data_IF_129589910523
#
_entry.id   IF_129589910523
#
_cell.length_a   1.000
_cell.length_b   1.000
_cell.length_c   1.000
_cell.angle_alpha   90.00
_cell.angle_beta   90.00
_cell.angle_gamma   90.00
#
_symmetry.space_group_name_H-M   'P 1'
#
loop_
_entity.id
_entity.type
_entity.pdbx_description
1 polymer ?
#
# COMPACT_ATOMS: atom_id res chain seq x y z
N UNK A 1 3.31 -16.25 21.79
CA UNK A 1 2.87 -16.46 20.48
C UNK A 1 1.57 -15.63 20.12
N UNK A 2 1.13 -15.00 19.37
CA UNK A 2 0.00 -14.46 19.02
C UNK A 2 -0.68 -15.43 18.21
N UNK A 3 -1.62 -15.70 18.82
CA UNK A 3 -2.83 -17.06 18.23
C UNK A 3 -2.89 -16.40 16.80
N UNK A 4 -2.92 -17.52 15.59
CA UNK A 4 -3.35 -17.53 14.23
C UNK A 4 -4.36 -16.88 14.10
N UNK A 5 -5.74 -17.28 14.92
CA UNK A 5 -6.93 -17.42 14.69
C UNK A 5 -7.51 -15.68 15.29
N UNK A 6 -6.83 -15.00 15.98
CA UNK A 6 -7.03 -13.93 16.67
C UNK A 6 -7.48 -12.73 14.98
N UNK A 7 -8.64 -11.90 15.30
CA UNK A 7 -8.76 -11.03 14.65
C UNK A 7 -7.75 -10.00 14.76
N UNK A 8 -7.42 -9.50 15.84
CA UNK A 8 -6.85 -8.15 16.29
C UNK A 8 -5.68 -8.70 16.56
N UNK A 9 -4.37 -9.95 15.99
CA UNK A 9 -3.52 -10.21 16.44
C UNK A 9 -2.28 -8.81 16.18
N UNK A 10 -2.74 -7.98 15.18
CA UNK A 10 -2.10 -6.67 15.09
C UNK A 10 -1.58 -5.48 16.26
N UNK A 11 -2.50 -5.82 17.23
CA UNK A 11 -2.34 -4.84 18.41
C UNK A 11 -1.35 -5.19 19.56
N UNK A 12 -1.03 -6.47 19.77
CA UNK A 12 0.01 -7.53 20.13
C UNK A 12 1.10 -7.61 19.60
N UNK A 13 1.59 -7.34 17.86
CA UNK A 13 2.27 -7.73 17.72
C UNK A 13 3.52 -6.91 17.79
N UNK A 14 4.75 -7.54 17.42
CA UNK A 14 6.61 -7.05 17.15
C UNK A 14 6.24 -6.92 16.02
N UNK A 15 6.60 -5.91 14.96
CA UNK A 15 6.47 -5.76 13.60
C UNK A 15 8.13 -5.57 13.66
N UNK A 16 9.08 -6.55 12.36
CA UNK A 16 9.98 -6.23 11.78
C UNK A 16 10.22 -5.98 10.22
N UNK A 17 10.54 -4.53 9.91
CA UNK A 17 10.74 -4.18 8.95
C UNK A 17 11.98 -4.77 8.10
N UNK A 18 11.87 -5.60 6.95
CA UNK A 18 12.78 -6.18 5.67
C UNK A 18 12.52 -5.82 4.57
N UNK A 19 14.02 -5.23 4.13
CA UNK A 19 14.60 -5.56 2.72
C UNK A 19 15.14 -6.45 2.19
N UNK A 20 14.00 -7.53 1.34
CA UNK A 20 14.44 -8.99 1.14
C UNK A 20 16.23 -8.44 0.00
N UNK A 21 15.99 -7.52 -0.44
CA UNK A 21 17.50 -7.17 -1.33
C UNK A 21 18.66 -6.80 -0.50
N UNK A 22 18.13 -6.67 1.18
CA UNK A 22 19.54 -6.34 1.99
C UNK A 22 19.94 -7.21 2.97
N UNK A 23 19.10 -8.66 3.23
CA UNK A 23 18.83 -8.94 4.89
C UNK A 23 20.33 -9.88 4.35
N UNK A 24 20.09 -11.29 3.38
CA UNK A 24 20.89 -12.05 3.74
C UNK A 24 20.79 -12.82 1.82
N UNK A 25 21.85 -13.23 1.49
CA UNK A 25 22.17 -13.14 -0.15
C UNK A 25 22.63 -14.86 0.19
N UNK A 26 21.45 -15.74 -0.05
CA UNK A 26 22.08 -17.43 -0.25
C UNK A 26 22.62 -17.69 -1.20
N UNK A 27 22.75 -16.55 -2.60
CA UNK A 27 23.44 -17.21 -3.96
C UNK A 27 24.91 -16.62 -4.06
N UNK A 28 24.97 -15.78 -2.95
CA UNK A 28 26.46 -14.78 -3.58
C UNK A 28 26.30 -14.33 -4.82
N UNK A 29 25.58 -13.64 -5.02
CA UNK A 29 24.82 -12.73 -6.24
C UNK A 29 25.25 -11.12 -6.18
N UNK A 30 25.41 -10.98 -4.80
CA UNK A 30 25.88 -9.29 -4.00
C UNK A 30 24.12 -9.12 -3.73
N UNK A 31 23.01 -10.02 -4.43
CA UNK A 31 21.86 -9.48 -3.68
C UNK A 31 20.98 -10.42 -2.70
N UNK A 32 20.61 -9.65 -1.88
CA UNK A 32 19.59 -10.56 -0.72
C UNK A 32 18.35 -11.10 -1.69
N UNK A 33 18.03 -12.33 -0.91
CA UNK A 33 17.25 -13.19 -1.91
C UNK A 33 16.24 -13.76 -1.03
N UNK A 34 14.23 -14.61 -1.27
CA UNK A 34 13.79 -15.16 -0.27
C UNK A 34 14.44 -16.61 0.02
N UNK A 35 15.17 -17.12 -0.45
CA UNK A 35 16.05 -18.34 0.38
C UNK A 35 16.78 -17.79 1.42
N UNK A 36 17.48 -16.96 1.12
CA UNK A 36 18.41 -16.63 2.26
C UNK A 36 17.70 -15.68 3.41
N UNK A 37 16.76 -14.65 3.11
CA UNK A 37 15.61 -14.28 4.23
C UNK A 37 15.11 -15.84 5.19
N UNK A 38 14.49 -16.59 4.16
CA UNK A 38 13.59 -18.02 4.87
C UNK A 38 15.08 -18.69 5.67
N UNK A 39 16.36 -19.10 5.45
CA UNK A 39 17.24 -19.45 6.19
C UNK A 39 17.64 -18.83 7.47
N UNK A 40 17.33 -17.28 7.71
CA UNK A 40 17.65 -16.31 8.98
C UNK A 40 16.26 -16.20 9.33
N UNK A 41 14.81 -16.91 9.26
CA UNK A 41 13.83 -16.61 10.54
C UNK A 41 13.72 -17.29 11.78
N UNK A 42 15.12 -18.34 11.92
CA UNK A 42 15.21 -18.43 13.53
C UNK A 42 15.80 -17.55 14.25
N UNK A 43 17.00 -16.50 13.20
CA UNK A 43 17.27 -15.21 14.07
C UNK A 43 15.92 -14.15 14.30
N UNK A 44 15.36 -14.22 13.05
CA UNK A 44 13.91 -13.14 13.28
C UNK A 44 13.18 -13.79 14.51
N UNK A 45 12.59 -14.68 14.67
CA UNK A 45 11.77 -15.48 15.66
C UNK A 45 12.76 -15.09 16.99
N UNK A 46 13.85 -15.77 17.19
CA UNK A 46 14.47 -15.00 18.38
C UNK A 46 14.72 -13.84 18.91
N UNK A 47 14.75 -12.83 18.21
CA UNK A 47 14.87 -11.26 18.07
C UNK A 47 13.34 -11.17 19.23
N UNK A 48 12.84 -11.93 19.04
CA UNK A 48 11.14 -11.84 19.60
C UNK A 48 9.93 -11.07 18.75
N UNK A 49 10.55 -11.05 17.17
CA UNK A 49 9.47 -10.54 16.59
C UNK A 49 8.44 -11.31 16.17
N UNK A 50 6.84 -10.91 16.04
CA UNK A 50 5.95 -11.81 15.76
C UNK A 50 5.08 -11.61 14.27
N UNK A 51 6.04 -10.57 13.39
CA UNK A 51 5.45 -10.47 11.91
C UNK A 51 6.32 -9.65 11.50
N UNK A 52 6.71 -10.03 9.93
CA UNK A 52 7.83 -9.57 9.63
C UNK A 52 6.51 -8.64 8.43
N UNK A 53 7.37 -7.49 8.49
CA UNK A 53 6.72 -6.29 7.09
C UNK A 53 8.06 -6.03 5.94
N UNK A 54 7.30 -6.62 4.80
CA UNK A 54 8.53 -6.88 3.46
C UNK A 54 8.06 -5.29 3.04
N UNK A 55 9.18 -4.79 2.84
CA UNK A 55 9.37 -3.77 1.57
C UNK A 55 9.18 -4.55 0.54
N UNK A 56 8.88 -3.81 -0.53
CA UNK A 56 8.73 -4.11 -2.31
C UNK A 56 9.45 -5.13 -3.45
N UNK A 57 9.07 -6.02 -3.09
CA UNK A 57 9.48 -7.36 -3.80
C UNK A 57 8.89 -7.75 -5.05
N UNK A 58 8.50 -6.99 -5.38
CA UNK A 58 7.63 -7.21 -6.56
C UNK A 58 8.24 -6.63 -7.73
N UNK A 59 8.14 -7.06 -9.43
CA UNK A 59 9.13 -6.95 -10.45
C UNK A 59 8.82 -5.27 -10.74
N UNK A 60 9.78 -4.33 -10.95
CA UNK A 60 9.97 -2.83 -10.89
C UNK A 60 11.71 -2.53 -11.28
N UNK A 61 11.70 -1.36 -12.43
CA UNK A 61 12.66 -0.98 -12.68
C UNK A 61 13.95 -0.89 -11.27
N UNK A 62 13.18 -0.90 -10.55
CA UNK A 62 14.10 0.00 -9.09
C UNK A 62 14.37 1.40 -8.98
N UNK A 63 13.59 1.70 -9.98
CA UNK A 63 14.38 3.55 -10.10
C UNK A 63 13.85 4.26 -8.41
N UNK A 64 12.63 3.96 -7.67
CA UNK A 64 12.49 4.20 -6.20
C UNK A 64 12.49 2.80 -5.60
N UNK A 65 13.53 1.95 -5.40
CA UNK A 65 13.60 0.90 -4.67
C UNK A 65 12.45 -0.19 -4.88
N UNK A 66 11.86 -0.32 -6.22
CA UNK A 66 10.63 -1.11 -6.06
C UNK A 66 9.40 -0.61 -5.72
N UNK A 67 9.31 0.58 -4.97
CA UNK A 67 7.89 1.20 -5.05
C UNK A 67 7.48 1.87 -6.22
N UNK A 68 8.34 2.15 -8.06
CA UNK A 68 7.58 1.55 -9.02
C UNK A 68 7.57 0.51 -9.53
N UNK A 69 6.36 0.21 -9.36
CA UNK A 69 5.67 -1.40 -9.44
C UNK A 69 5.37 -1.37 -10.88
N UNK A 70 6.38 -2.50 -11.34
CA UNK A 70 5.93 -3.02 -12.52
C UNK A 70 4.63 -4.41 -13.13
N UNK A 71 4.86 -5.13 -12.26
CA UNK A 71 3.89 -6.16 -12.17
C UNK A 71 3.39 -6.53 -10.47
N UNK A 72 2.24 -6.45 -10.32
CA UNK A 72 1.82 -7.19 -8.91
C UNK A 72 1.79 -8.12 -8.86
N UNK A 73 1.75 -9.16 -9.04
CA UNK A 73 1.12 -10.19 -9.38
C UNK A 73 2.24 -11.16 -9.55
N UNK A 74 3.76 -11.21 -9.54
CA UNK A 74 4.72 -11.54 -9.22
C UNK A 74 5.86 -11.08 -8.40
N UNK A 75 6.77 -11.67 -8.44
CA UNK A 75 7.88 -11.79 -7.28
C UNK A 75 9.11 -11.03 -8.17
N UNK A 76 10.09 -9.72 -8.13
CA UNK A 76 10.88 -9.33 -8.85
C UNK A 76 12.37 -10.65 -9.12
N UNK A 77 12.35 -10.54 -9.93
CA UNK A 77 13.55 -11.79 -10.70
C UNK A 77 15.02 -11.98 -9.80
N UNK A 78 15.35 -10.52 -8.87
CA UNK A 78 16.53 -10.38 -8.26
C UNK A 78 16.34 -11.33 -6.95
N UNK A 79 15.12 -11.07 -6.66
CA UNK A 79 14.90 -11.57 -4.90
C UNK A 79 13.82 -13.65 -5.30
N UNK A 80 14.30 -14.29 -6.19
CA UNK A 80 13.75 -15.14 -6.22
C UNK A 80 12.49 -15.38 -7.26
N UNK A 81 11.82 -16.59 -7.11
CA UNK A 81 10.62 -16.90 -7.66
C UNK A 81 9.54 -16.45 -6.65
N UNK A 82 8.09 -16.91 -7.52
CA UNK A 82 6.88 -16.86 -6.37
C UNK A 82 6.78 -18.74 -5.86
N UNK A 83 7.93 -19.61 -6.18
CA UNK A 83 7.72 -20.48 -5.22
C UNK A 83 8.30 -20.07 -4.11
N UNK A 84 9.71 -19.37 -4.00
CA UNK A 84 10.29 -19.37 -3.23
C UNK A 84 9.99 -18.26 -2.49
N UNK A 85 8.72 -17.24 -2.53
CA UNK A 85 7.85 -16.79 -1.93
C UNK A 85 7.11 -17.52 -1.12
N UNK A 86 6.39 -18.64 -1.33
CA UNK A 86 5.33 -19.58 -0.72
C UNK A 86 6.34 -20.42 0.17
N UNK A 87 7.18 -20.34 -0.29
CA UNK A 87 8.11 -21.34 0.82
C UNK A 87 8.51 -20.50 2.11
N UNK A 88 8.87 -19.10 2.08
CA UNK A 88 9.03 -18.20 2.90
C UNK A 88 7.95 -18.30 3.39
N UNK A 89 6.82 -17.79 3.31
CA UNK A 89 5.37 -17.40 4.27
C UNK A 89 5.33 -18.57 4.69
N UNK A 90 4.95 -20.21 4.35
CA UNK A 90 4.96 -21.10 5.16
C UNK A 90 6.11 -21.51 6.23
N UNK A 91 7.19 -21.00 6.33
CA UNK A 91 8.51 -21.08 6.61
C UNK A 91 8.30 -20.29 7.84
N UNK A 92 7.76 -18.81 7.76
CA UNK A 92 7.29 -18.05 8.69
C UNK A 92 6.26 -18.56 9.51
N UNK A 93 5.21 -18.75 8.81
CA UNK A 93 3.61 -19.62 9.82
C UNK A 93 4.17 -20.50 10.79
N UNK A 94 5.00 -21.46 10.41
CA UNK A 94 5.58 -22.53 10.71
C UNK A 94 6.01 -22.13 12.36
N UNK A 95 7.07 -20.86 11.98
CA UNK A 95 7.55 -20.46 13.02
C UNK A 95 6.27 -19.41 14.07
N UNK A 96 5.57 -19.81 13.83
CA UNK A 96 4.22 -18.33 14.48
C UNK A 96 4.75 -16.81 14.07
N UNK A 97 5.02 -16.43 12.62
CA UNK A 97 5.38 -15.22 11.98
C UNK A 97 4.70 -14.73 11.49
N UNK A 98 4.00 -13.48 11.54
CA UNK A 98 2.64 -13.29 10.58
C UNK A 98 3.87 -12.43 9.37
N UNK A 99 3.12 -12.54 8.31
CA UNK A 99 3.48 -12.06 6.71
C UNK A 99 2.94 -10.19 5.97
N UNK A 100 3.45 -9.13 6.64
CA UNK A 100 2.41 -8.32 5.85
C UNK A 100 3.70 -8.12 4.74
N UNK A 101 2.77 -7.29 3.31
CA UNK A 101 3.52 -6.94 2.28
C UNK A 101 3.09 -5.03 2.15
N UNK A 102 4.17 -4.89 1.27
CA UNK A 102 4.00 -3.24 0.91
C UNK A 102 2.71 -3.36 -0.07
N UNK A 103 2.14 -2.50 -0.70
CA UNK A 103 1.16 -2.61 -1.56
C UNK A 103 1.33 -0.90 -1.89
N UNK A 104 1.74 -0.73 -3.35
CA UNK A 104 1.82 0.81 -3.63
C UNK A 104 0.27 0.70 -4.21
N UNK A 105 -0.74 1.07 -4.18
CA UNK A 105 -1.62 1.77 -4.86
C UNK A 105 -2.04 2.67 -5.48
N UNK A 106 -1.37 4.34 -4.88
CA UNK A 106 -1.58 5.10 -5.40
C UNK A 106 -1.13 5.28 -7.47
N UNK A 107 0.30 4.95 -7.25
CA UNK A 107 0.91 4.75 -8.77
C UNK A 107 1.27 3.62 -9.28
N UNK A 108 1.94 3.40 -10.58
CA UNK A 108 2.79 1.99 -10.72
C UNK A 108 3.86 2.79 -10.94
N UNK A 109 4.48 1.82 -11.85
CA UNK A 109 5.84 1.76 -12.77
C UNK A 109 5.29 2.58 -14.27
N UNK A 110 6.04 3.78 -14.88
CA UNK A 110 5.92 3.86 -16.34
C UNK A 110 5.98 2.51 -17.02
N UNK A 111 6.63 1.63 -16.44
CA UNK A 111 6.50 -0.16 -17.70
C UNK A 111 5.46 -0.49 -17.16
N UNK A 112 4.60 -0.28 -16.59
CA UNK A 112 3.59 -1.05 -16.24
C UNK A 112 2.58 -1.45 -17.32
N UNK A 113 2.27 -2.70 -17.63
CA UNK A 113 1.62 -3.11 -19.09
C UNK A 113 0.02 -2.02 -18.82
N UNK A 114 -0.27 -1.38 -17.49
CA UNK A 114 -1.41 -0.64 -17.65
C UNK A 114 -1.09 0.47 -17.89
N UNK A 115 0.14 1.34 -17.91
CA UNK A 115 0.28 2.84 -18.10
C UNK A 115 0.90 2.28 -19.34
N UNK A 116 1.59 1.54 -19.55
CA UNK A 116 1.74 1.31 -21.44
C UNK A 116 0.50 1.25 -22.41
N UNK A 117 -0.35 0.61 -22.06
CA UNK A 117 -1.56 0.31 -22.92
C UNK A 117 -2.63 1.74 -22.55
N UNK A 118 -2.82 2.29 -21.36
CA UNK A 118 -3.43 3.87 -21.17
C UNK A 118 -2.34 4.55 -22.37
N UNK A 119 -0.87 4.95 -22.15
CA UNK A 119 -0.07 6.12 -23.08
C UNK A 119 -0.59 5.53 -24.64
N UNK A 120 -1.41 4.33 -25.39
CA UNK A 120 -1.48 3.84 -27.04
C UNK A 120 -2.76 4.23 -27.33
N UNK A 121 -3.18 3.79 -25.49
CA UNK A 121 -5.23 4.06 -26.09
C UNK A 121 -5.89 5.17 -26.61
N UNK A 122 -6.46 5.81 -27.65
CA UNK A 122 -7.02 6.48 -27.62
C UNK A 122 -7.61 7.26 -26.17
N UNK A 123 -7.89 8.77 -26.67
CA UNK A 123 -8.05 9.48 -24.95
C UNK A 123 -9.33 9.69 -25.16
N UNK A 124 -9.85 9.76 -23.96
CA UNK A 124 -11.20 8.71 -23.49
C UNK A 124 -11.22 7.63 -23.66
N UNK A 125 -10.63 6.74 -24.10
CA UNK A 125 -11.13 5.75 -23.57
C UNK A 125 -11.18 4.57 -21.83
N UNK A 126 -11.74 3.32 -21.94
CA UNK A 126 -11.47 3.11 -20.69
C UNK A 126 -9.66 2.88 -20.59
N UNK A 127 -9.59 2.27 -21.05
CA UNK A 127 -7.95 1.80 -21.02
C UNK A 127 -7.25 3.37 -20.50
N UNK A 128 -6.87 4.15 -21.43
CA UNK A 128 -6.46 5.63 -21.06
C UNK A 128 -6.93 6.17 -19.96
N UNK A 129 -8.02 6.03 -19.75
CA UNK A 129 -8.76 5.97 -18.13
C UNK A 129 -8.45 5.74 -16.96
N UNK A 130 -7.64 4.09 -16.74
CA UNK A 130 -6.66 3.61 -15.43
C UNK A 130 -5.44 4.78 -15.52
N UNK A 131 -5.21 5.94 -15.53
CA UNK A 131 -4.18 7.11 -15.26
C UNK A 131 -4.54 8.33 -15.39
N UNK A 132 -4.38 9.41 -14.58
CA UNK A 132 -5.01 10.99 -14.82
C UNK A 132 -4.26 11.55 -15.64
N UNK A 133 -4.91 11.99 -16.76
CA UNK A 133 -4.49 12.64 -18.11
C UNK A 133 -4.78 14.51 -17.90
N UNK A 134 -4.51 15.17 -18.67
CA UNK A 134 -4.30 16.37 -19.02
C UNK A 134 -4.11 17.21 -20.13
N UNK A 135 -4.47 18.31 -21.16
CA UNK A 135 -3.82 18.57 -21.89
C UNK A 135 -2.97 19.86 -21.53
N UNK A 136 -2.90 20.35 -20.15
CA UNK A 136 -2.36 21.35 -20.00
C UNK A 136 -1.72 20.82 -18.72
N UNK A 137 -0.50 21.09 -17.60
CA UNK A 137 -0.13 21.05 -16.57
C UNK A 137 -0.49 21.89 -15.13
N UNK A 138 -1.68 22.66 -15.89
CA UNK A 138 -2.61 23.34 -14.51
C UNK A 138 -3.57 23.20 -14.02
N UNK A 139 -4.08 22.07 -13.85
CA UNK A 139 -4.95 21.29 -12.95
C UNK A 139 -3.93 20.97 -11.86
N UNK A 140 -4.79 20.90 -10.55
CA UNK A 140 -4.37 20.89 -9.21
C UNK A 140 -3.39 21.81 -8.70
N UNK A 141 -3.10 23.10 -9.18
CA UNK A 141 -2.06 23.49 -9.01
C UNK A 141 -1.70 23.85 -7.44
N UNK A 142 -2.33 23.98 -6.11
CA UNK A 142 -2.68 23.92 -4.76
C UNK A 142 -1.78 22.75 -4.60
N UNK A 143 -1.53 22.09 -5.31
CA UNK A 143 -0.90 20.42 -4.57
C UNK A 143 0.49 21.20 -4.77
N UNK A 144 1.55 20.49 -3.84
CA UNK A 144 3.06 20.69 -3.18
C UNK A 144 3.44 19.50 -4.14
N UNK A 145 4.74 19.79 -4.51
CA UNK A 145 6.11 18.55 -4.80
C UNK A 145 5.97 17.98 -3.94
N UNK A 146 6.03 16.60 -3.82
CA UNK A 146 6.97 16.08 -2.81
C UNK A 146 8.39 15.59 -3.13
N UNK A 147 8.70 15.21 -4.18
CA UNK A 147 10.44 15.43 -4.45
C UNK A 147 10.89 16.38 -4.83
N UNK A 148 11.27 17.49 -4.31
CA UNK A 148 11.20 18.81 -4.30
C UNK A 148 12.82 18.95 -5.36
N UNK A 149 13.45 18.12 -4.53
CA UNK A 149 15.12 17.84 -5.67
C UNK A 149 15.23 17.33 -6.62
N UNK A 150 14.23 16.74 -7.17
CA UNK A 150 14.10 16.01 -8.37
C UNK A 150 12.72 16.19 -9.34
N UNK A 151 11.60 16.45 -9.04
CA UNK A 151 10.42 17.36 -9.76
C UNK A 151 10.21 18.42 -9.71
N UNK A 152 9.84 19.10 -11.01
CA UNK A 152 9.22 20.47 -11.11
C UNK A 152 7.84 20.57 -11.39
N UNK A 153 7.23 19.49 -11.26
CA UNK A 153 6.25 19.25 -11.59
C UNK A 153 5.68 18.81 -10.90
N UNK A 154 3.97 18.06 -10.72
CA UNK A 154 3.31 16.75 -11.22
C UNK A 154 2.83 16.61 -12.01
N UNK A 155 3.16 17.15 -13.11
CA UNK A 155 2.67 16.85 -14.46
C UNK A 155 4.01 16.58 -15.04
N UNK A 156 3.72 15.27 -16.04
CA UNK A 156 5.21 15.39 -16.88
C UNK A 156 4.18 15.12 -18.18
N UNK A 157 4.93 15.63 -19.43
CA UNK A 157 4.24 15.48 -20.61
C UNK A 157 4.51 14.09 -21.28
N UNK A 158 3.80 13.10 -21.60
CA UNK A 158 4.15 11.75 -22.23
C UNK A 158 3.95 12.13 -23.97
N UNK A 159 5.29 11.80 -24.54
CA UNK A 159 5.54 12.34 -25.82
C UNK A 159 4.49 10.83 -26.65
N UNK A 160 3.76 9.88 -26.87
CA UNK A 160 3.42 9.27 -26.96
C UNK A 160 1.99 9.26 -26.99
N UNK A 161 1.18 9.54 -25.48
CA UNK A 161 -0.19 10.04 -25.61
C UNK A 161 -0.53 11.46 -26.08
N UNK A 162 0.47 12.19 -26.44
CA UNK A 162 0.66 13.55 -26.50
C UNK A 162 -0.65 14.57 -25.67
N UNK A 163 0.08 14.10 -24.22
CA UNK A 163 -0.90 14.58 -23.08
C UNK A 163 0.44 14.38 -21.93
N UNK A 164 -0.39 15.53 -20.51
CA UNK A 164 0.28 15.13 -19.31
C UNK A 164 0.12 14.50 -18.51
N UNK A 165 0.24 13.39 -17.76
CA UNK A 165 0.26 12.68 -16.68
C UNK A 165 0.24 13.21 -15.39
N UNK A 166 -0.39 12.22 -14.57
CA UNK A 166 -0.37 12.49 -12.96
C UNK A 166 0.90 11.90 -12.20
N UNK A 167 1.67 13.07 -11.40
CA UNK A 167 2.49 12.17 -10.38
C UNK A 167 2.27 12.87 -9.28
N UNK A 168 2.21 12.16 -7.85
CA UNK A 168 2.65 12.49 -6.79
C UNK A 168 4.35 12.65 -6.78
N UNK A 169 4.86 11.72 -6.73
CA UNK A 169 6.59 10.99 -6.51
C UNK A 169 7.02 11.13 -7.75
N UNK A 170 8.16 10.19 -8.12
CA UNK A 170 8.97 10.82 -9.67
C UNK A 170 7.74 10.78 -10.97
N UNK A 171 8.71 10.68 -11.87
CA UNK A 171 7.42 11.30 -13.29
C UNK A 171 7.73 9.80 -13.75
N UNK A 172 8.10 8.68 -13.34
CA UNK A 172 8.07 7.19 -13.55
C UNK A 172 7.31 6.38 -12.81
N UNK A 173 6.35 7.36 -11.91
CA UNK A 173 5.69 6.92 -10.75
C UNK A 173 4.04 7.61 -11.33
N UNK A 174 3.21 6.89 -12.19
CA UNK A 174 2.49 7.61 -13.04
C UNK A 174 1.16 7.10 -12.07
N UNK A 175 0.38 8.40 -11.38
CA UNK A 175 -0.57 7.93 -10.44
C UNK A 175 -2.00 7.15 -11.34
N UNK A 176 -2.41 6.33 -10.57
CA UNK A 176 -4.06 5.83 -11.15
C UNK A 176 -4.97 6.52 -10.61
N UNK A 177 -5.90 6.36 -11.41
CA UNK A 177 -7.05 7.27 -11.72
C UNK A 177 -8.10 6.43 -10.72
N UNK A 178 -8.40 6.72 -9.47
CA UNK A 178 -9.30 6.31 -8.38
C UNK A 178 -10.95 6.91 -8.78
N UNK A 179 -11.08 8.00 -9.36
CA UNK A 179 -12.80 8.36 -9.96
C UNK A 179 -12.79 6.82 -11.08
N UNK A 180 -12.26 6.12 -11.42
CA UNK A 180 -12.55 4.92 -12.28
C UNK A 180 -12.69 4.06 -12.06
N UNK A 181 -13.97 3.41 -11.22
CA UNK A 181 -14.17 2.46 -10.86
C UNK A 181 -13.45 0.60 -11.21
N UNK A 182 -13.16 0.83 -12.57
CA UNK A 182 -12.63 -0.44 -13.07
C UNK A 182 -10.82 -0.33 -12.09
N UNK A 183 -10.05 1.02 -11.58
CA UNK A 183 -9.09 0.90 -10.95
C UNK A 183 -9.36 0.54 -9.66
N UNK A 184 -10.27 0.90 -9.11
CA UNK A 184 -10.61 0.30 -7.74
C UNK A 184 -10.45 -1.15 -7.60
N UNK A 185 -11.72 -2.08 -8.42
CA UNK A 185 -11.10 -3.11 -8.69
C UNK A 185 -10.42 -4.11 -8.86
N UNK A 186 -9.35 -3.48 -9.80
CA UNK A 186 -7.70 -3.99 -10.02
C UNK A 186 -7.16 -3.93 -9.13
N UNK A 187 -7.22 -2.89 -7.89
CA UNK A 187 -6.42 -2.94 -6.95
C UNK A 187 -6.67 -3.77 -5.88
N UNK A 188 -8.26 -4.13 -5.26
CA UNK A 188 -8.93 -5.31 -4.52
C UNK A 188 -8.30 -6.07 -5.15
N UNK A 189 -8.38 -6.64 -6.97
CA UNK A 189 -8.05 -8.26 -6.85
C UNK A 189 -6.35 -7.89 -6.71
N UNK A 190 -5.50 -7.35 -6.87
CA UNK A 190 -4.38 -7.81 -6.33
C UNK A 190 -4.12 -7.98 -4.99
N UNK A 191 -4.44 -6.97 -4.29
CA UNK A 191 -5.19 -7.56 -2.36
C UNK A 191 -5.59 -8.71 -2.39
N UNK A 192 -6.37 -9.16 -2.83
CA UNK A 192 -7.04 -10.46 -3.04
C UNK A 192 -6.28 -11.83 -3.62
N UNK A 193 -5.34 -11.53 -4.47
CA UNK A 193 -4.41 -12.38 -4.94
C UNK A 193 -3.30 -12.36 -3.72
N UNK A 194 -3.29 -11.42 -3.41
CA UNK A 194 -1.77 -11.65 -1.95
C UNK A 194 -2.59 -12.12 -0.74
N UNK A 195 -3.62 -11.98 -0.17
CA UNK A 195 -3.80 -12.54 0.82
C UNK A 195 -4.59 -13.92 0.68
N UNK A 196 -4.71 -14.36 -0.84
CA UNK A 196 -4.93 -16.17 -1.08
C UNK A 196 -3.93 -16.82 -0.96
N UNK A 197 -2.57 -15.83 -1.42
CA UNK A 197 -1.77 -16.43 -0.87
C UNK A 197 -0.88 -16.70 0.86
N UNK A 198 -1.77 -16.08 1.47
CA UNK A 198 -1.17 -16.25 2.75
C UNK A 198 -0.76 -15.20 3.66
N UNK A 199 -0.46 -14.06 2.97
CA UNK A 199 0.21 -12.87 3.49
C UNK A 199 -0.84 -12.60 4.36
N UNK A 200 -0.87 -12.53 5.45
CA UNK A 200 -1.15 -11.72 6.60
C UNK A 200 -1.80 -10.46 6.73
N UNK A 201 -1.40 -9.25 5.86
CA UNK A 201 -2.38 -8.08 6.36
C UNK A 201 -0.68 -7.18 4.80
N UNK A 202 -1.80 -6.19 4.50
CA UNK A 202 -1.43 -5.23 3.43
C UNK A 202 -0.65 -4.12 4.45
N UNK A 203 0.39 -3.74 3.99
CA UNK A 203 0.45 -2.33 4.22
C UNK A 203 0.46 -1.37 2.95
N UNK A 204 -0.73 -0.77 2.99
CA UNK A 204 -0.84 0.30 2.49
C UNK A 204 -0.22 1.80 2.18
N UNK A 205 0.81 1.91 1.07
CA UNK A 205 1.47 3.00 0.57
C UNK A 205 0.81 4.22 0.00
N UNK A 206 1.47 5.58 0.04
CA UNK A 206 1.07 6.31 -0.31
C UNK A 206 -1.04 7.13 -0.20
N UNK A 207 -1.42 6.28 0.76
CA UNK A 207 -2.60 6.45 0.92
C UNK A 207 -3.49 7.69 1.07
N UNK A 208 -2.62 8.98 1.68
CA UNK A 208 -3.45 10.41 1.53
C UNK A 208 -3.47 10.88 -0.07
N UNK A 209 -3.51 10.10 -1.10
CA UNK A 209 -2.95 10.95 -2.05
C UNK A 209 -3.61 10.45 -3.25
N UNK A 210 -4.57 9.15 -3.41
CA UNK A 210 -5.01 8.62 -3.94
C UNK A 210 -6.51 9.30 -5.06
N UNK A 211 -6.52 10.62 -4.68
CA UNK A 211 -7.90 11.27 -5.10
C UNK A 211 -7.49 12.62 -5.18
N UNK A 212 -7.59 13.52 -6.59
CA UNK A 212 -7.28 15.07 -7.01
C UNK A 212 -8.59 15.69 -6.87
N UNK A 213 -8.45 16.64 -6.32
CA UNK A 213 -9.67 17.77 -6.86
C UNK A 213 -8.78 19.48 -6.98
N UNK A 214 -9.57 19.82 -8.16
CA UNK A 214 -9.38 21.40 -7.87
C UNK A 214 -9.23 22.40 -6.61
N UNK A 215 -8.52 22.97 -6.74
CA UNK A 215 -8.86 23.71 -5.73
C UNK A 215 -8.93 23.27 -3.95
N UNK A 216 -8.19 22.43 -4.14
CA UNK A 216 -7.75 21.42 -2.95
C UNK A 216 -6.16 21.23 -3.07
N UNK A 217 -5.07 21.10 -1.88
CA UNK A 217 -3.95 20.63 -1.91
C UNK A 217 -4.22 18.87 -2.51
N UNK A 218 -5.24 18.70 -2.94
CA UNK A 218 -5.19 16.97 -3.37
C UNK A 218 -4.52 15.83 -2.10
N UNK A 219 -4.63 16.39 -1.13
CA UNK A 219 -4.45 15.11 0.21
C UNK A 219 -6.04 15.19 1.52
N UNK A 220 -5.94 13.78 1.66
CA UNK A 220 -6.86 13.21 2.72
C UNK A 220 -7.91 14.04 2.01
N UNK A 221 -8.82 13.72 1.15
CA UNK A 221 -9.94 13.88 0.10
C UNK A 221 -11.24 12.91 1.09
N UNK A 222 -12.65 13.54 1.32
CA UNK A 222 -13.27 12.89 1.82
C UNK A 222 -13.10 11.32 0.86
N UNK A 223 -13.15 11.39 -1.03
CA UNK A 223 -13.35 10.55 -1.87
C UNK A 223 -12.03 9.51 -1.41
N UNK A 224 -11.00 9.89 -1.17
CA UNK A 224 -9.58 8.98 -0.93
C UNK A 224 -10.25 8.28 0.29
N UNK A 225 -11.28 8.50 1.33
CA UNK A 225 -11.31 8.06 2.65
C UNK A 225 -12.95 6.84 1.99
N UNK A 226 -13.32 7.41 1.04
CA UNK A 226 -14.50 6.40 0.58
C UNK A 226 -14.03 5.00 -0.22
N UNK A 227 -12.73 5.43 -0.84
CA UNK A 227 -12.08 4.53 -1.58
C UNK A 227 -11.38 3.74 -0.48
N UNK A 228 -11.17 3.88 0.59
CA UNK A 228 -10.18 3.23 1.88
C UNK A 228 -11.47 2.05 2.57
N UNK A 229 -12.49 2.67 2.46
CA UNK A 229 -13.65 2.47 2.64
C UNK A 229 -14.24 1.02 2.38
N UNK A 230 -14.19 1.69 0.67
CA UNK A 230 -14.64 0.74 -0.32
C UNK A 230 -13.51 -0.81 -0.24
N UNK A 231 -12.17 -0.50 -0.27
CA UNK A 231 -11.86 -1.17 -0.16
C UNK A 231 -11.45 -2.64 1.32
N UNK A 232 -11.41 -1.97 2.68
CA UNK A 232 -11.82 -2.15 3.68
C UNK A 232 -13.01 -2.94 3.77
N UNK A 233 -14.60 -2.96 3.31
CA UNK A 233 -15.63 -3.59 3.27
C UNK A 233 -15.44 -4.63 2.02
N UNK A 234 -14.90 -4.85 1.20
CA UNK A 234 -14.54 -5.85 0.10
C UNK A 234 -13.86 -7.16 1.24
N UNK A 235 -12.24 -6.38 1.26
CA UNK A 235 -12.00 -7.12 2.08
C UNK A 235 -11.98 -8.23 2.77
N UNK A 236 -13.60 -7.49 3.91
CA UNK A 236 -13.90 -7.87 5.72
C UNK A 236 -15.25 -8.51 4.75
N UNK A 237 -15.33 -8.51 3.46
CA UNK A 237 -16.37 -9.52 2.93
C UNK A 237 -15.75 -10.73 3.01
N UNK A 238 -14.78 -11.51 2.43
CA UNK A 238 -14.07 -12.38 1.73
C UNK A 238 -13.08 -13.24 3.08
N UNK A 239 -12.41 -11.99 3.48
CA UNK A 239 -11.56 -13.00 4.51
C UNK A 239 -11.56 -11.85 5.84
N UNK A 240 -13.18 -12.70 6.32
CA UNK A 240 -13.27 -12.08 7.81
C UNK A 240 -12.68 -12.20 9.05
N UNK A 241 -12.79 -11.30 9.73
CA UNK A 241 -12.62 -11.27 10.72
C UNK A 241 -13.05 -12.20 12.00
N UNK A 242 -12.53 -13.03 12.82
CA UNK A 242 -13.55 -13.53 13.82
C UNK A 242 -14.50 -12.42 15.22
N UNK A 243 -14.83 -11.53 14.70
CA UNK A 243 -14.90 -10.22 15.53
C UNK A 243 -16.09 -8.88 15.18
N UNK A 244 -15.94 -8.87 13.87
CA UNK A 244 -16.58 -7.61 13.01
C UNK A 244 -18.08 -8.20 13.34
N UNK A 245 -18.74 -8.98 14.16
CA UNK A 245 -19.89 -9.18 14.78
C UNK A 245 -19.68 -9.83 16.04
N UNK A 246 -19.50 -8.66 17.07
CA UNK A 246 -19.19 -8.81 18.31
C UNK A 246 -18.75 -7.90 19.78
N UNK A 247 -20.27 -6.49 19.60
CA UNK A 247 -20.92 -6.40 20.17
C UNK A 247 -22.00 -6.49 20.71
N UNK A 248 -22.71 -7.28 21.03
CA UNK A 248 -24.11 -8.02 20.90
C UNK A 248 -24.37 -9.11 21.13
N UNK A 249 -24.52 -9.57 22.44
CA UNK A 249 -25.17 -11.03 22.99
C UNK A 249 -24.58 -12.38 22.57
N UNK A 250 -24.23 -13.30 23.42
CA UNK A 250 -23.60 -15.08 22.80
C UNK A 250 -25.17 -15.86 22.74
N UNK A 251 -24.85 -16.83 21.72
CA UNK A 251 -25.06 -18.57 21.87
C UNK A 251 -24.15 -19.02 21.19
N UNK A 252 -24.13 -20.56 21.64
CA UNK A 252 -23.42 -21.72 21.24
C UNK A 252 -23.54 -22.62 20.18
N UNK A 253 -22.76 -23.33 19.60
CA UNK A 253 -22.58 -24.41 18.82
C UNK A 253 -23.07 -25.22 17.76
N UNK A 254 -22.20 -25.92 17.50
CA UNK A 254 -22.41 -27.32 16.32
C UNK A 254 -22.46 -26.96 15.34
N UNK A 255 -21.32 -27.84 14.24
CA UNK A 255 -21.46 -28.49 13.31
C UNK A 255 -22.26 -27.81 12.26
N UNK A 256 -22.05 -28.09 10.60
CA UNK A 256 -22.38 -29.16 9.52
C UNK A 256 -22.69 -27.78 8.11
N UNK A 257 -21.65 -28.21 7.50
CA UNK A 257 -22.53 -28.46 5.70
C UNK A 257 -22.39 -27.15 4.98
N UNK A 258 -21.49 -27.28 3.98
CA UNK A 258 -22.26 -27.01 2.91
C UNK A 258 -23.38 -26.90 1.92
N UNK A 259 -23.89 -24.99 1.31
CA UNK A 259 -24.28 -25.49 0.21
C UNK A 259 -24.52 -24.03 -0.47
N UNK A 260 -24.07 -24.50 -1.87
CA UNK A 260 -23.90 -23.77 -3.16
C UNK A 260 -25.44 -23.39 -3.26
N UNK A 261 -26.01 -22.13 -3.32
CA UNK A 261 -26.81 -21.70 -4.50
C UNK A 261 -26.37 -20.42 -5.29
N UNK A 262 -26.40 -19.99 -6.42
CA UNK A 262 -26.65 -19.22 -7.40
C UNK A 262 -28.16 -18.44 -7.23
N UNK A 263 -28.27 -17.10 -7.06
CA UNK A 263 -29.35 -16.40 -7.08
C UNK A 263 -29.05 -15.04 -7.13
N UNK A 264 -30.10 -14.22 -8.35
CA UNK A 264 -29.90 -13.13 -8.91
C UNK A 264 -30.37 -12.24 -7.90
N UNK A 265 -29.82 -10.67 -8.18
CA UNK A 265 -30.01 -9.66 -7.03
C UNK A 265 -31.29 -8.92 -7.89
N UNK A 266 -32.24 -8.67 -7.14
CA UNK A 266 -33.63 -7.63 -7.88
C UNK A 266 -32.63 -6.43 -6.80
N UNK A 267 -33.21 -4.84 -7.39
CA UNK A 267 -32.79 -3.72 -6.97
C UNK A 267 -33.56 -3.51 -5.74
N UNK A 268 -33.35 -2.58 -4.99
CA UNK A 268 -33.35 -1.22 -4.41
C UNK A 268 -34.29 -2.18 -3.09
N UNK A 269 -33.89 -1.19 -1.57
CA UNK A 269 -34.71 -1.03 -0.72
C UNK A 269 -34.07 -0.19 0.01
N UNK A 270 -34.90 0.93 0.70
CA UNK A 270 -34.53 2.30 1.36
C UNK A 270 -34.29 2.16 2.87
N UNK A 271 -33.42 3.11 3.15
CA UNK A 271 -32.57 3.25 4.60
C UNK A 271 -33.72 3.71 5.78
N UNK A 272 -33.84 3.14 6.65
CA UNK A 272 -34.50 3.68 7.78
C UNK A 272 -34.39 5.13 7.97
N UNK A 273 -35.07 6.02 8.64
CA UNK A 273 -35.26 7.47 8.53
C UNK A 273 -35.27 7.49 10.20
N UNK A 274 -34.22 7.08 10.90
CA UNK A 274 -34.19 7.06 12.23
C UNK A 274 -32.41 7.18 13.04
N UNK A 275 -31.40 7.81 12.11
CA UNK A 275 -30.26 7.98 12.91
C UNK A 275 -29.99 9.33 13.27
N UNK A 276 -30.27 9.21 14.44
CA UNK A 276 -30.03 10.45 15.90
C UNK A 276 -29.21 11.57 15.74
N UNK A 277 -29.11 12.75 15.58
CA UNK A 277 -27.75 13.85 15.28
C UNK A 277 -27.10 13.72 16.54
N UNK A 278 -25.76 13.54 16.37
CA UNK A 278 -24.75 13.37 17.47
C UNK A 278 -23.52 14.54 17.03
N UNK A 279 -24.02 16.21 17.28
CA UNK A 279 -23.51 17.30 17.58
C UNK A 279 -23.97 18.01 18.45
N UNK A 280 -23.33 17.34 19.76
CA UNK A 280 -23.60 18.14 20.97
C UNK A 280 -22.52 18.96 21.26
N UNK A 281 -22.49 20.50 21.05
CA UNK A 281 -21.98 21.65 21.37
C UNK A 281 -21.75 21.49 22.72
N UNK A 282 -20.11 22.19 22.89
CA UNK A 282 -19.84 22.41 24.11
C UNK A 282 -19.24 24.19 23.82
N UNK A 283 -19.12 24.70 24.69
CA UNK A 283 -18.43 26.47 24.72
C UNK A 283 -17.18 26.29 25.12
N UNK A 284 -16.18 26.98 24.36
CA UNK A 284 -15.06 28.14 25.12
C UNK A 284 -13.99 27.51 26.30
N UNK A 285 -13.35 27.21 25.00
CA UNK A 285 -11.44 27.00 26.12
C UNK A 285 -10.78 27.49 25.03
N UNK A 286 -9.65 28.34 24.88
CA UNK A 286 -8.70 28.99 24.75
C UNK A 286 -8.23 28.01 23.82
N UNK A 287 -7.71 28.45 22.83
CA UNK A 287 -6.15 27.59 21.93
C UNK A 287 -5.10 27.01 22.68
N UNK A 288 -4.52 25.91 22.38
CA UNK A 288 -3.08 25.81 22.82
C UNK A 288 -2.31 26.44 21.91
N UNK A 289 -1.28 27.26 22.05
CA UNK A 289 -0.24 27.90 21.09
C UNK A 289 0.19 26.97 21.45
N UNK A 290 0.37 26.16 19.70
CA UNK A 290 1.46 25.14 19.11
C UNK A 290 2.96 26.30 18.86
N UNK A 291 3.24 26.94 19.01
CA UNK A 291 4.87 27.29 18.79
C UNK A 291 5.49 25.74 18.28
N UNK A 292 5.59 25.75 16.75
CA UNK A 292 6.64 24.66 16.08
C UNK A 292 7.84 25.57 16.22
N UNK A 293 9.07 25.38 17.47
CA UNK A 293 10.00 25.74 17.15
C UNK A 293 10.38 25.26 15.82
N UNK A 294 11.00 25.90 15.29
CA UNK A 294 11.79 25.68 13.86
C UNK A 294 13.13 25.35 14.28
N UNK A 295 13.84 24.69 13.44
CA UNK A 295 14.85 24.26 13.63
C UNK A 295 16.11 25.28 13.31
N UNK A 296 16.96 25.85 14.60
CA UNK A 296 17.97 26.87 14.47
C UNK A 296 18.85 26.05 13.27
N UNK A 297 19.06 26.56 12.40
CA UNK A 297 20.10 26.85 11.64
C UNK A 297 21.23 27.30 11.89
N UNK A 298 21.50 27.80 13.46
CA UNK A 298 23.09 27.69 13.22
C UNK A 298 23.77 27.41 14.35
N UNK A 299 24.27 26.19 14.22
CA UNK A 299 26.04 25.95 15.07
C UNK A 299 26.96 24.73 14.34
N UNK A 300 27.71 25.19 13.39
CA UNK A 300 28.59 24.71 12.78
C UNK A 300 29.55 25.01 13.73
N UNK A 301 29.81 23.69 15.06
CA UNK A 301 30.98 22.85 16.05
C UNK A 301 30.86 21.43 15.27
N UNK A 302 32.12 21.67 14.90
CA UNK A 302 32.38 20.32 14.30
C UNK A 302 32.53 19.06 15.48
N UNK A 303 32.12 17.75 14.94
CA UNK A 303 31.98 16.67 15.96
C UNK A 303 33.42 15.87 14.71
N UNK A 304 34.02 15.51 15.75
CA UNK A 304 35.31 14.75 15.23
C UNK A 304 34.99 13.39 14.20
N UNK A 305 34.93 13.48 12.83
CA UNK A 305 35.02 12.05 12.37
C UNK A 305 36.81 11.34 12.04
N UNK A 306 36.43 10.11 12.84
CA UNK A 306 37.75 9.42 12.93
C UNK A 306 38.06 9.30 11.58
N UNK A 307 39.62 8.95 11.50
CA UNK A 307 40.44 8.56 10.02
C UNK A 307 39.83 7.39 9.97
N UNK A 308 39.08 6.52 8.74
CA UNK A 308 39.05 5.45 8.05
C UNK A 308 40.16 5.17 7.70
N UNK A 309 40.65 3.07 7.77
CA UNK A 309 42.31 2.89 7.12
C UNK A 309 41.53 2.60 5.65
N UNK A 310 43.05 3.01 5.04
CA UNK A 310 43.24 2.45 3.71
C UNK A 310 42.82 0.90 3.62
N UNK A 311 42.28 0.51 2.61
CA UNK A 311 42.11 -1.00 2.55
C UNK A 311 43.08 -1.45 1.52
N UNK A 312 43.77 -3.30 1.18
CA UNK A 312 44.54 -3.61 0.95
C UNK A 312 43.47 -4.38 -0.41
#
# INVERSE_FOLDING_TARGET
MIDRSDPQWYRDAIIYQIHVKSFFDSSNDGIGDFEGLTQKLDYVRDLGVTAIWLMPFYPSPLRDDGYDIADYRDVNPSYGTMEDFRRFVAAAHERGLRVITELVINHTSDQHPWFQRAREAPAGSPERDFYVWSDTDEKYSDTRIIFLDTEVSNWTWDPVAKQYFWHRFYSHQPDLNFDNPAVLEAVIEVMRYWLDMGVDGLRLDAIPYLIERDGTNCENLSETHDVIKAIRAALDAEYPRPDAAGRGQPVAGGDGAVFRRRGRMPHGLPLPADAADVHGDRPGGPAPDHRHHAPDARDSRGLPVGDLPAQP
#
